data_IF_842074595974
#
_entry.id   IF_842074595974
#
_cell.length_a   1.000
_cell.length_b   1.000
_cell.length_c   1.000
_cell.angle_alpha   90.00
_cell.angle_beta   90.00
_cell.angle_gamma   90.00
#
_symmetry.space_group_name_H-M   'P 1'
#
loop_
_entity.id
_entity.type
_entity.pdbx_description
1 polymer ?
#
# COMPACT_ATOMS: atom_id res chain seq x y z
N UNK A 1 62.14 -4.26 26.64
CA UNK A 1 60.89 -4.05 27.44
C UNK A 1 60.08 -3.21 27.41
N UNK A 2 59.06 -2.46 26.27
CA UNK A 2 57.66 -2.71 26.82
C UNK A 2 57.10 -1.66 27.13
N UNK A 3 56.64 -1.34 25.85
CA UNK A 3 55.56 0.58 25.34
C UNK A 3 54.40 -0.36 26.41
N UNK A 4 54.11 0.72 26.85
CA UNK A 4 53.13 0.66 27.78
C UNK A 4 51.74 1.63 27.11
N UNK A 5 51.02 0.90 25.90
CA UNK A 5 50.06 1.95 25.26
C UNK A 5 48.87 1.93 26.68
N UNK A 6 48.76 3.70 26.97
CA UNK A 6 47.35 3.65 27.73
C UNK A 6 46.03 3.29 26.71
N UNK A 7 45.64 2.58 27.00
CA UNK A 7 44.24 2.30 26.50
C UNK A 7 43.28 3.01 27.29
N UNK A 8 42.19 4.06 26.39
CA UNK A 8 41.50 4.97 26.80
C UNK A 8 39.83 3.58 26.83
N UNK A 9 39.49 3.38 28.33
CA UNK A 9 38.50 3.00 28.45
C UNK A 9 37.30 3.64 28.57
N UNK A 10 36.18 3.84 27.84
CA UNK A 10 34.88 4.53 28.03
C UNK A 10 34.10 3.90 28.64
N UNK A 11 34.06 4.50 29.70
CA UNK A 11 32.63 3.83 30.91
C UNK A 11 31.67 4.83 30.33
N UNK A 12 30.50 4.31 30.43
CA UNK A 12 28.94 5.19 29.89
C UNK A 12 28.85 5.32 31.84
N UNK A 13 28.25 5.72 32.01
CA UNK A 13 27.95 6.26 33.74
C UNK A 13 26.28 6.36 33.75
N UNK A 14 25.89 5.40 33.84
CA UNK A 14 24.34 5.68 33.62
C UNK A 14 23.52 6.62 34.47
N UNK A 15 24.17 7.37 35.34
CA UNK A 15 23.51 8.24 35.86
C UNK A 15 23.53 9.89 34.76
N UNK A 16 24.63 9.91 34.06
CA UNK A 16 25.20 11.48 33.21
C UNK A 16 23.99 10.95 31.75
N UNK A 17 23.94 9.09 31.75
CA UNK A 17 23.21 9.36 30.54
C UNK A 17 21.59 9.42 31.01
N UNK A 18 21.30 9.09 32.01
CA UNK A 18 20.03 10.03 32.16
C UNK A 18 19.39 11.05 32.56
N UNK A 19 20.29 12.24 33.12
CA UNK A 19 20.72 13.31 33.42
C UNK A 19 20.66 13.80 31.62
N UNK A 20 21.12 13.67 30.87
CA UNK A 20 21.23 14.08 29.11
C UNK A 20 20.04 13.70 28.61
N UNK A 21 19.29 12.76 28.93
CA UNK A 21 17.67 11.92 28.39
C UNK A 21 16.54 12.66 29.11
N UNK A 22 17.40 13.53 30.26
CA UNK A 22 15.95 14.38 30.85
C UNK A 22 15.66 15.53 29.74
N UNK A 23 16.11 15.80 29.42
CA UNK A 23 17.09 17.13 28.77
C UNK A 23 16.33 16.79 26.79
N UNK A 24 16.65 15.76 26.43
CA UNK A 24 16.37 15.17 24.93
C UNK A 24 16.25 14.12 24.72
N UNK A 25 15.15 14.14 23.34
CA UNK A 25 14.73 14.84 22.50
C UNK A 25 13.68 14.91 21.93
N UNK A 26 12.57 15.21 23.35
CA UNK A 26 11.47 15.10 23.59
C UNK A 26 10.66 15.94 22.29
N UNK A 27 11.20 16.81 21.47
CA UNK A 27 10.76 17.70 20.75
C UNK A 27 10.58 16.87 19.17
N UNK A 28 11.79 15.57 18.63
CA UNK A 28 12.28 15.43 17.39
C UNK A 28 11.38 13.53 17.73
N UNK A 29 10.90 13.09 19.44
CA UNK A 29 10.28 11.95 19.43
C UNK A 29 8.78 12.28 19.06
N UNK A 30 8.28 13.87 19.48
CA UNK A 30 6.94 13.99 19.38
C UNK A 30 6.47 14.87 17.61
N UNK A 31 7.67 15.33 17.43
CA UNK A 31 7.31 15.54 15.52
C UNK A 31 7.24 14.00 14.61
N UNK A 32 7.62 13.34 15.15
CA UNK A 32 7.44 11.92 14.38
C UNK A 32 6.52 10.81 14.83
N UNK A 33 5.85 11.31 16.53
CA UNK A 33 4.64 10.55 16.60
C UNK A 33 3.65 11.60 16.06
N UNK A 34 3.84 13.15 15.68
CA UNK A 34 3.22 13.94 15.49
C UNK A 34 2.82 13.38 13.71
N UNK A 35 3.83 13.31 12.83
CA UNK A 35 3.66 12.56 11.45
C UNK A 35 2.95 11.52 11.21
N UNK A 36 3.34 10.33 12.23
CA UNK A 36 2.01 8.73 12.13
C UNK A 36 1.32 9.45 12.14
N UNK A 37 0.74 9.88 13.16
CA UNK A 37 -0.83 10.13 13.41
C UNK A 37 -1.24 10.88 12.00
N UNK A 38 -0.53 11.62 11.37
CA UNK A 38 -0.89 12.43 10.50
C UNK A 38 -1.36 11.79 9.14
N UNK A 39 -0.14 10.97 9.31
CA UNK A 39 -0.41 9.94 7.76
C UNK A 39 -1.33 9.01 8.09
N UNK A 40 -1.87 8.34 9.71
CA UNK A 40 -2.90 7.26 9.60
C UNK A 40 -4.21 7.92 8.81
N UNK A 41 -4.16 9.69 9.44
CA UNK A 41 -5.48 9.94 9.07
C UNK A 41 -5.36 10.87 7.65
N UNK A 42 -4.13 10.43 7.00
CA UNK A 42 -4.64 10.68 5.20
C UNK A 42 -4.72 9.65 4.40
N UNK A 43 -4.11 8.28 5.49
CA UNK A 43 -4.46 7.31 4.74
C UNK A 43 -5.91 6.86 4.73
N UNK A 44 -6.52 7.07 5.52
CA UNK A 44 -8.26 7.06 6.31
C UNK A 44 -8.38 7.96 5.41
N UNK A 45 -8.25 9.30 5.38
CA UNK A 45 -9.18 10.10 4.23
C UNK A 45 -8.96 9.92 2.59
N UNK A 46 -7.82 8.95 2.13
CA UNK A 46 -7.14 8.39 0.85
C UNK A 46 -8.38 7.29 0.05
N UNK A 47 -8.58 6.44 1.74
CA UNK A 47 -9.33 5.37 1.34
C UNK A 47 -10.25 5.10 1.17
N UNK A 48 -10.89 5.36 0.04
CA UNK A 48 -12.56 5.08 -0.18
C UNK A 48 -12.81 3.55 -0.48
N UNK A 49 -13.99 3.11 0.85
CA UNK A 49 -14.79 2.04 1.12
C UNK A 49 -15.12 2.20 -0.30
N UNK A 50 -14.97 1.42 -1.58
CA UNK A 50 -15.88 0.69 -2.79
C UNK A 50 -16.99 -0.50 -2.51
N UNK A 51 -18.04 -0.30 -2.80
CA UNK A 51 -19.25 -1.41 -3.13
C UNK A 51 -18.70 -2.25 -3.30
N UNK A 52 -17.85 -3.14 -3.97
CA UNK A 52 -17.68 -4.27 -4.99
C UNK A 52 -18.96 -5.54 -4.93
N UNK A 53 -19.66 -5.64 -5.78
CA UNK A 53 -20.88 -6.81 -5.98
C UNK A 53 -19.92 -8.16 -5.66
N UNK A 54 -20.78 -8.75 -5.18
CA UNK A 54 -20.42 -10.43 -4.58
C UNK A 54 -19.80 -11.14 -5.59
N UNK A 55 -19.00 -11.01 -6.93
CA UNK A 55 -18.70 -11.63 -7.62
C UNK A 55 -16.74 -11.01 -8.21
N UNK A 56 -16.29 -10.17 -6.77
CA UNK A 56 -15.13 -9.45 -7.15
C UNK A 56 -14.71 -9.75 -5.38
N UNK A 57 -14.25 -11.19 -5.79
CA UNK A 57 -13.68 -11.88 -4.40
C UNK A 57 -12.25 -10.89 -4.23
N UNK A 58 -11.32 -10.55 -4.99
CA UNK A 58 -10.13 -9.55 -4.94
C UNK A 58 -10.17 -8.68 -6.20
N UNK A 59 -9.87 -7.52 -5.79
CA UNK A 59 -9.61 -6.75 -6.87
C UNK A 59 -7.89 -6.60 -6.76
N UNK A 60 -7.34 -6.58 -7.28
CA UNK A 60 -5.96 -6.14 -7.63
C UNK A 60 -5.73 -4.86 -7.62
N UNK A 61 -4.31 -4.62 -7.05
CA UNK A 61 -4.33 -2.81 -7.40
C UNK A 61 -4.36 -2.11 -9.02
N UNK A 62 -3.83 -2.79 -9.89
CA UNK A 62 -4.13 -2.45 -11.17
C UNK A 62 -5.45 -2.65 -11.81
N UNK A 63 -6.07 -3.18 -11.09
CA UNK A 63 -7.67 -3.45 -11.37
C UNK A 63 -8.19 -2.40 -11.01
N UNK A 64 -8.10 -2.24 -9.62
CA UNK A 64 -8.60 -1.27 -8.84
C UNK A 64 -8.02 0.39 -10.04
N UNK A 65 -6.67 0.25 -10.32
CA UNK A 65 -6.52 1.73 -10.84
C UNK A 65 -7.38 2.16 -12.26
N UNK A 66 -7.34 0.51 -13.11
CA UNK A 66 -7.99 0.94 -14.03
C UNK A 66 -9.89 1.29 -14.15
N UNK A 67 -10.53 0.69 -13.22
CA UNK A 67 -11.67 1.07 -12.40
C UNK A 67 -11.70 2.52 -12.47
N UNK A 68 -10.82 3.09 -11.38
CA UNK A 68 -10.58 4.50 -10.94
C UNK A 68 -10.53 5.50 -11.91
N UNK A 69 -9.86 5.06 -13.11
CA UNK A 69 -9.59 5.70 -14.25
C UNK A 69 -10.67 5.96 -14.91
N UNK A 70 -11.75 4.75 -15.51
CA UNK A 70 -12.87 4.58 -16.48
C UNK A 70 -13.81 5.35 -15.96
N UNK A 71 -14.05 5.32 -14.07
CA UNK A 71 -15.22 6.53 -13.88
C UNK A 71 -14.77 7.63 -13.66
N UNK A 72 -13.24 7.89 -13.48
CA UNK A 72 -13.15 9.57 -13.85
C UNK A 72 -13.25 10.40 -15.20
N UNK A 73 -13.33 9.27 -16.10
CA UNK A 73 -13.45 9.43 -17.95
C UNK A 73 -14.75 9.30 -17.63
N UNK A 74 -15.74 8.51 -17.62
CA UNK A 74 -17.14 8.42 -17.62
C UNK A 74 -18.12 9.64 -16.94
N UNK A 75 -17.19 9.80 -15.91
CA UNK A 75 -17.88 11.25 -14.83
C UNK A 75 -17.69 12.52 -15.67
N UNK A 76 -16.42 12.36 -16.30
CA UNK A 76 -16.09 13.87 -16.98
C UNK A 76 -17.29 13.81 -18.51
N UNK A 77 -17.40 12.54 -18.97
CA UNK A 77 -17.98 12.26 -20.48
C UNK A 77 -19.64 12.48 -20.41
N UNK A 78 -20.05 12.51 -18.64
CA UNK A 78 -21.56 12.45 -18.37
C UNK A 78 -21.76 14.33 -18.05
N UNK A 79 -20.63 14.94 -17.72
CA UNK A 79 -20.87 16.39 -18.18
C UNK A 79 -20.47 17.20 -19.41
N UNK A 80 -19.69 16.26 -20.30
CA UNK A 80 -19.45 16.79 -21.64
C UNK A 80 -19.77 15.84 -22.69
N UNK A 81 -21.09 15.03 -22.83
CA UNK A 81 -21.37 14.40 -23.77
C UNK A 81 -21.29 14.19 -25.08
N UNK A 82 -21.23 15.53 -25.78
CA UNK A 82 -20.86 15.75 -26.94
C UNK A 82 -19.32 15.51 -27.11
N UNK A 83 -18.52 15.22 -26.28
CA UNK A 83 -17.14 15.10 -26.66
C UNK A 83 -16.78 13.46 -26.82
N UNK A 84 -16.91 13.48 -28.03
CA UNK A 84 -16.58 12.04 -28.73
C UNK A 84 -15.12 11.59 -28.13
N UNK A 85 -14.27 11.94 -27.89
CA UNK A 85 -12.98 11.49 -27.43
C UNK A 85 -12.93 10.89 -26.00
N UNK A 86 -13.41 11.75 -25.70
CA UNK A 86 -14.16 10.91 -23.90
C UNK A 86 -14.81 9.23 -24.08
N UNK A 87 -15.71 9.79 -25.04
CA UNK A 87 -16.09 8.27 -25.17
C UNK A 87 -15.53 7.04 -25.52
N UNK A 88 -14.77 7.46 -26.63
CA UNK A 88 -13.78 6.62 -27.11
C UNK A 88 -12.52 6.26 -26.05
N UNK A 89 -12.05 6.54 -25.23
CA UNK A 89 -11.60 6.55 -24.28
C UNK A 89 -11.94 5.73 -23.09
N UNK A 90 -12.87 5.87 -23.17
CA UNK A 90 -13.62 5.04 -21.77
C UNK A 90 -14.12 3.51 -22.56
N UNK A 91 -14.31 3.66 -23.75
CA UNK A 91 -14.75 2.26 -24.70
C UNK A 91 -13.61 1.59 -24.83
N UNK A 92 -11.77 2.15 -24.95
CA UNK A 92 -10.27 1.42 -24.80
C UNK A 92 -10.68 0.83 -23.70
N UNK A 93 -10.95 1.63 -22.41
CA UNK A 93 -10.61 0.74 -21.37
C UNK A 93 -11.01 -0.37 -21.17
N UNK A 94 -12.30 -0.51 -21.78
CA UNK A 94 -13.23 -1.46 -21.35
C UNK A 94 -12.77 -2.89 -21.97
N UNK A 95 -11.83 -3.34 -22.62
CA UNK A 95 -11.33 -4.80 -23.01
C UNK A 95 -10.39 -4.80 -22.09
N UNK A 96 -9.17 -3.46 -21.42
CA UNK A 96 -8.30 -4.07 -20.72
C UNK A 96 -8.67 -4.50 -19.73
N UNK A 97 -9.72 -3.88 -18.91
CA UNK A 97 -10.51 -3.98 -17.60
C UNK A 97 -11.24 -5.60 -17.91
N UNK A 98 -11.66 -5.88 -18.56
CA UNK A 98 -12.01 -7.30 -19.25
C UNK A 98 -10.78 -8.55 -18.95
N UNK A 99 -9.96 -8.26 -19.80
CA UNK A 99 -9.05 -9.06 -19.78
C UNK A 99 -8.02 -8.73 -18.57
N UNK A 100 -7.82 -8.11 -17.97
CA UNK A 100 -7.30 -8.27 -16.72
C UNK A 100 -8.26 -8.83 -15.53
N UNK A 101 -9.22 -8.76 -16.04
CA UNK A 101 -10.27 -9.35 -15.12
C UNK A 101 -10.53 -10.59 -15.12
N UNK A 102 -10.39 -11.24 -16.54
CA UNK A 102 -10.30 -12.85 -16.56
C UNK A 102 -8.91 -13.60 -16.37
N UNK A 103 -7.71 -12.65 -16.33
CA UNK A 103 -6.25 -13.14 -16.27
C UNK A 103 -6.53 -13.74 -14.66
N UNK A 104 -6.87 -12.59 -13.71
CA UNK A 104 -7.43 -13.06 -12.46
C UNK A 104 -7.68 -14.09 -12.17
N UNK A 105 -8.95 -14.24 -12.42
CA UNK A 105 -9.90 -15.12 -12.90
C UNK A 105 -9.63 -16.36 -12.95
N UNK A 106 -8.49 -16.56 -13.91
CA UNK A 106 -7.79 -17.85 -13.95
C UNK A 106 -6.64 -18.25 -13.14
N UNK A 107 -5.95 -17.36 -13.07
CA UNK A 107 -4.84 -17.54 -11.96
C UNK A 107 -5.55 -17.76 -10.49
N UNK A 108 -6.56 -17.90 -10.13
CA UNK A 108 -7.15 -17.89 -9.07
C UNK A 108 -7.94 -19.09 -8.91
N UNK A 109 -8.31 -19.70 -10.17
CA UNK A 109 -8.60 -20.94 -10.48
C UNK A 109 -7.29 -21.88 -10.27
N UNK A 110 -5.99 -21.56 -11.04
CA UNK A 110 -5.05 -22.22 -10.66
C UNK A 110 -4.55 -22.12 -9.32
N UNK A 111 -4.63 -21.53 -8.38
CA UNK A 111 -4.37 -21.38 -7.10
C UNK A 111 -4.98 -22.06 -5.99
N UNK A 112 -6.13 -22.24 -6.74
CA UNK A 112 -7.42 -23.17 -5.68
C UNK A 112 -7.22 -24.87 -6.46
N UNK A 113 -6.57 -25.04 -7.79
CA UNK A 113 -6.38 -26.21 -7.81
C UNK A 113 -5.07 -26.72 -7.81
N UNK A 114 -4.01 -26.09 -7.28
CA UNK A 114 -2.44 -26.31 -7.07
C UNK A 114 -3.36 -26.64 -5.28
N UNK A 115 -3.80 -25.74 -4.74
CA UNK A 115 -3.95 -25.94 -3.21
C UNK A 115 -4.82 -26.74 -3.14
N UNK A 116 -5.58 -27.71 -3.64
CA UNK A 116 -6.03 -28.62 -3.67
C UNK A 116 -5.45 -29.75 -4.20
N UNK A 117 -4.79 -30.31 -4.93
CA UNK A 117 -3.67 -31.02 -5.56
C UNK A 117 -2.30 -31.08 -4.60
N UNK A 118 -2.50 -30.40 -3.59
CA UNK A 118 -1.31 -30.03 -2.39
C UNK A 118 -1.86 -30.64 -1.70
N UNK A 119 -3.42 -30.55 -1.10
CA UNK A 119 -3.56 -31.06 0.06
C UNK A 119 -4.27 -32.72 -0.17
N UNK A 120 -4.15 -33.43 -1.33
CA UNK A 120 -4.86 -34.11 -1.76
C UNK A 120 -3.56 -35.49 -2.16
N UNK A 121 -1.93 -34.80 -2.59
CA UNK A 121 -0.84 -35.61 -2.29
C UNK A 121 -0.10 -35.59 -1.01
N UNK A 122 -0.86 -35.03 0.32
CA UNK A 122 -0.49 -35.12 1.33
C UNK A 122 -1.18 -36.02 2.64
N UNK A 123 -2.46 -36.35 2.19
CA UNK A 123 -3.20 -37.01 2.98
C UNK A 123 -2.94 -38.36 1.45
#
# INVERSE_FOLDING_TARGET
>A
MGVKSRGNIRLLTGVAFREIRKEGPNRILRLVQDLFERLETDVEAATKIVEAPLYITQMDAKLVNLLEARNAIQERWCKQRLNRRLREETAELHPDIEEHALTLNNQKWDEICTLTDGRIRMA
#
